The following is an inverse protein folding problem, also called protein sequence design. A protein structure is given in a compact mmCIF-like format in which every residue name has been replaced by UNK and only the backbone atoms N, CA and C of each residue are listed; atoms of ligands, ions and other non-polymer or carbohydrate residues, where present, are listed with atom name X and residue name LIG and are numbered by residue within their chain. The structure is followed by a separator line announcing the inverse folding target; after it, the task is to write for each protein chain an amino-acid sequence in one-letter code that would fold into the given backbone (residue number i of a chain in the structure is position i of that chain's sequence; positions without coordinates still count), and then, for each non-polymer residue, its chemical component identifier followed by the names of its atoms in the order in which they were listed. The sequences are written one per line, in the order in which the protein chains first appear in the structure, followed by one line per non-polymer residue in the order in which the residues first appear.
data_IF_013148110508
#
_entry.id   IF_013148110508
#
_cell.length_a   1.000
_cell.length_b   1.000
_cell.length_c   1.000
_cell.angle_alpha   90.00
_cell.angle_beta   90.00
_cell.angle_gamma   90.00
#
_symmetry.space_group_name_H-M   'P 1'
#
loop_
_entity.id
_entity.type
_entity.pdbx_description
1 polymer ?
#
# COMPACT_ATOMS: atom_id res chain seq x y z
N UNK A 1 -9.37 -19.48 -14.73
CA UNK A 1 -8.43 -18.46 -13.62
C UNK A 1 -7.95 -19.29 -12.74
N UNK A 2 -7.39 -19.85 -12.24
CA UNK A 2 -6.84 -20.17 -10.75
C UNK A 2 -7.11 -19.14 -9.78
N UNK A 3 -8.48 -19.75 -8.88
CA UNK A 3 -8.84 -19.06 -7.91
C UNK A 3 -7.61 -18.81 -6.85
N UNK A 4 -7.23 -17.37 -6.49
CA UNK A 4 -5.59 -16.63 -6.03
C UNK A 4 -5.87 -16.39 -4.26
N UNK A 5 -7.75 -16.28 -4.24
CA UNK A 5 -8.13 -16.12 -2.77
C UNK A 5 -9.27 -16.85 -2.48
N UNK A 6 -9.35 -17.36 -1.19
CA UNK A 6 -10.45 -17.60 -0.51
C UNK A 6 -10.59 -17.14 0.64
N UNK A 7 -12.19 -16.50 0.25
CA UNK A 7 -12.99 -16.38 1.44
C UNK A 7 -13.46 -17.10 2.61
N UNK A 8 -13.14 -17.34 4.05
CA UNK A 8 -14.08 -18.00 4.56
C UNK A 8 -14.35 -17.74 5.97
N UNK A 9 -15.72 -17.12 5.76
CA UNK A 9 -16.90 -16.50 7.03
C UNK A 9 -17.59 -17.59 7.36
N UNK A 10 -17.38 -18.81 7.53
CA UNK A 10 -17.88 -19.78 8.73
C UNK A 10 -18.01 -19.45 10.16
N UNK A 11 -16.92 -18.54 10.47
CA UNK A 11 -17.29 -18.31 11.93
C UNK A 11 -18.23 -16.72 11.82
N UNK A 12 -18.81 -16.41 10.74
CA UNK A 12 -19.86 -15.46 11.38
C UNK A 12 -21.78 -15.90 10.77
N UNK A 13 -21.65 -17.30 10.87
CA UNK A 13 -22.62 -18.14 10.69
C UNK A 13 -23.24 -18.11 11.88
N UNK A 14 -24.52 -18.24 11.58
CA UNK A 14 -25.55 -19.19 12.76
C UNK A 14 -24.84 -20.40 13.50
N UNK A 15 -24.87 -21.10 12.13
CA UNK A 15 -24.52 -22.71 12.61
C UNK A 15 -23.19 -22.80 13.62
N UNK A 16 -22.01 -21.79 13.55
CA UNK A 16 -20.94 -21.89 14.31
C UNK A 16 -21.01 -21.28 15.50
N UNK A 17 -21.89 -19.83 15.63
CA UNK A 17 -21.43 -19.04 17.01
C UNK A 17 -22.90 -18.90 17.34
N UNK A 18 -24.37 -19.66 16.85
CA UNK A 18 -25.26 -19.57 17.23
C UNK A 18 -26.46 -18.59 16.87
N UNK A 19 -27.14 -18.02 17.98
CA UNK A 19 -28.36 -17.01 17.91
C UNK A 19 -27.31 -15.72 17.26
N UNK A 20 -26.67 -15.35 17.64
CA UNK A 20 -25.79 -14.04 17.37
C UNK A 20 -24.98 -14.37 15.84
N UNK A 21 -25.11 -15.18 15.47
CA UNK A 21 -24.47 -15.36 14.07
C UNK A 21 -25.79 -15.06 12.55
N UNK A 22 -25.18 -15.27 11.51
CA UNK A 22 -25.94 -14.40 10.17
C UNK A 22 -26.27 -15.87 9.32
N UNK A 23 -27.42 -16.15 9.33
CA UNK A 23 -27.82 -17.55 8.53
C UNK A 23 -27.81 -17.05 6.95
N UNK A 24 -27.60 -18.10 5.98
CA UNK A 24 -27.84 -18.34 4.92
C UNK A 24 -28.83 -17.31 4.07
N UNK A 25 -29.96 -17.56 4.58
CA UNK A 25 -31.45 -16.81 4.07
C UNK A 25 -31.30 -15.50 4.45
N UNK A 26 -30.53 -14.54 5.61
CA UNK A 26 -30.10 -13.35 5.51
C UNK A 26 -29.26 -12.73 4.36
N UNK A 27 -27.91 -13.67 4.39
CA UNK A 27 -27.24 -13.50 3.01
C UNK A 27 -27.78 -13.81 1.70
N UNK A 28 -28.77 -14.56 1.53
CA UNK A 28 -29.63 -14.79 0.15
C UNK A 28 -30.44 -13.68 -0.30
N UNK A 29 -30.97 -13.15 1.03
CA UNK A 29 -31.95 -12.10 0.77
C UNK A 29 -31.52 -10.95 0.79
N UNK A 30 -29.72 -10.48 0.85
CA UNK A 30 -28.95 -9.30 0.25
C UNK A 30 -28.53 -9.36 -1.20
N UNK A 31 -28.55 -10.80 -1.58
CA UNK A 31 -27.99 -10.73 -2.88
C UNK A 31 -28.38 -9.82 -4.27
N UNK A 32 -29.38 -9.60 -4.03
CA UNK A 32 -29.61 -8.45 -5.09
C UNK A 32 -29.47 -7.11 -4.85
N UNK A 33 -29.26 -6.42 -4.05
CA UNK A 33 -28.77 -5.56 -3.26
C UNK A 33 -27.41 -5.20 -3.41
N UNK A 34 -26.42 -6.18 -2.97
CA UNK A 34 -25.36 -6.70 -3.34
C UNK A 34 -24.76 -6.26 -4.71
N UNK A 35 -25.84 -7.00 -5.64
CA UNK A 35 -25.90 -6.73 -6.66
C UNK A 35 -26.12 -5.37 -7.70
N UNK A 36 -26.83 -4.85 -7.37
CA UNK A 36 -26.88 -3.73 -7.39
C UNK A 36 -26.02 -2.45 -7.17
N UNK A 37 -25.51 -2.59 -6.02
CA UNK A 37 -24.73 -1.89 -5.59
C UNK A 37 -23.46 -2.08 -6.40
N UNK A 38 -22.66 -3.32 -6.69
CA UNK A 38 -21.89 -3.57 -7.29
C UNK A 38 -21.74 -3.32 -9.07
N UNK A 39 -23.01 -3.37 -9.55
CA UNK A 39 -23.38 -2.81 -11.05
C UNK A 39 -23.29 -0.96 -10.76
N UNK A 40 -23.55 -0.77 -9.68
CA UNK A 40 -23.46 1.32 -9.42
C UNK A 40 -21.96 1.56 -9.31
N UNK A 41 -20.97 0.59 -8.37
CA UNK A 41 -19.57 0.98 -8.54
C UNK A 41 -19.12 0.65 -9.81
N UNK A 42 -19.25 -0.68 -10.54
CA UNK A 42 -18.73 -0.75 -11.54
C UNK A 42 -19.02 0.00 -12.97
N UNK A 43 -20.37 0.58 -13.13
CA UNK A 43 -20.62 2.27 -13.91
C UNK A 43 -19.80 3.22 -13.87
N UNK A 44 -19.11 3.38 -12.40
CA UNK A 44 -18.49 4.75 -12.22
C UNK A 44 -17.79 4.29 -12.16
N UNK A 45 -16.72 2.98 -12.83
CA UNK A 45 -15.46 2.77 -12.76
C UNK A 45 -14.37 3.56 -13.17
N UNK A 46 -13.52 4.03 -12.86
CA UNK A 46 -12.19 5.16 -13.90
C UNK A 46 -13.10 6.88 -13.81
N UNK A 47 -14.01 7.16 -13.11
CA UNK A 47 -14.51 8.29 -13.22
C UNK A 47 -14.12 8.58 -11.69
N UNK A 48 -14.40 10.06 -11.54
CA UNK A 48 -14.70 10.91 -9.96
C UNK A 48 -13.75 10.04 -9.06
N UNK A 49 -14.56 9.84 -7.75
CA UNK A 49 -13.96 9.03 -6.62
C UNK A 49 -13.20 7.63 -7.07
N UNK A 50 -14.06 7.03 -8.32
CA UNK A 50 -13.54 5.79 -8.53
C UNK A 50 -12.09 5.46 -9.69
N UNK A 51 -11.71 6.91 -10.10
CA UNK A 51 -10.69 6.81 -10.73
C UNK A 51 -9.50 5.89 -10.21
N UNK A 52 -9.67 5.60 -9.21
CA UNK A 52 -8.33 4.61 -8.80
C UNK A 52 -8.71 3.02 -9.30
N UNK A 53 -9.57 2.66 -9.62
CA UNK A 53 -10.20 1.46 -10.08
C UNK A 53 -9.36 1.12 -11.70
N UNK A 54 -9.00 2.40 -12.44
CA UNK A 54 -8.56 1.75 -13.53
C UNK A 54 -6.70 1.77 -13.56
N UNK A 55 -6.23 2.18 -12.50
CA UNK A 55 -4.40 2.31 -12.41
C UNK A 55 -4.19 1.42 -12.75
N UNK A 56 -3.85 -0.19 -12.16
CA UNK A 56 -3.70 -1.66 -12.78
C UNK A 56 -3.60 -1.60 -13.84
N UNK A 57 -4.58 -0.78 -14.79
CA UNK A 57 -4.73 -1.16 -16.75
C UNK A 57 -3.48 -0.03 -17.33
N UNK A 58 -3.55 1.34 -16.55
CA UNK A 58 -3.36 2.02 -17.46
C UNK A 58 -2.20 3.03 -17.11
N UNK A 59 -1.30 1.98 -16.72
CA UNK A 59 -0.18 2.68 -15.82
C UNK A 59 0.98 2.62 -16.32
N UNK A 60 1.69 1.94 -17.46
CA UNK A 60 2.61 1.16 -18.07
C UNK A 60 3.73 2.44 -18.51
N UNK A 61 3.26 4.00 -19.14
CA UNK A 61 3.82 4.69 -19.53
C UNK A 61 4.31 5.35 -17.78
N UNK A 62 3.75 5.53 -17.29
CA UNK A 62 3.94 6.66 -15.85
C UNK A 62 5.10 5.32 -15.04
N UNK A 63 4.31 4.16 -15.16
CA UNK A 63 5.67 3.23 -14.92
C UNK A 63 7.02 3.40 -15.30
N UNK A 64 7.23 3.69 -16.62
CA UNK A 64 8.34 3.26 -17.24
C UNK A 64 9.17 5.12 -16.47
N UNK A 65 8.06 6.23 -16.49
CA UNK A 65 8.46 7.44 -16.32
C UNK A 65 9.37 7.21 -14.35
N UNK A 66 8.44 6.51 -13.90
CA UNK A 66 8.52 6.44 -12.64
C UNK A 66 9.80 5.68 -12.43
N UNK A 67 10.43 4.77 -13.31
CA UNK A 67 11.55 3.63 -12.97
C UNK A 67 12.91 4.75 -13.34
N UNK A 68 12.77 5.68 -14.33
CA UNK A 68 13.90 6.47 -14.99
C UNK A 68 14.23 7.78 -14.39
N UNK A 69 13.11 8.57 -13.35
CA UNK A 69 13.07 9.51 -11.93
C UNK A 69 13.94 8.24 -10.98
N UNK A 70 13.77 6.91 -10.80
CA UNK A 70 13.62 6.44 -9.53
C UNK A 70 15.53 5.82 -9.77
N UNK A 71 15.96 5.64 -11.12
CA UNK A 71 17.31 5.98 -11.36
C UNK A 71 18.02 6.56 -11.11
N UNK A 72 17.72 8.13 -12.13
CA UNK A 72 18.47 9.46 -11.57
C UNK A 72 18.59 9.22 -9.74
N UNK A 73 17.18 9.32 -8.67
CA UNK A 73 17.71 9.37 -7.55
C UNK A 73 18.69 8.84 -7.11
N UNK A 74 18.87 7.33 -7.56
CA UNK A 74 19.84 6.43 -6.88
C UNK A 74 20.91 6.67 -7.31
N UNK A 75 21.79 7.72 -7.99
CA UNK A 75 22.85 7.81 -8.54
C UNK A 75 23.13 9.44 -7.52
N UNK A 76 22.10 10.12 -6.88
CA UNK A 76 22.45 11.52 -6.67
C UNK A 76 22.08 11.13 -4.96
N UNK A 77 21.38 10.21 -4.39
CA UNK A 77 20.99 10.04 -3.13
C UNK A 77 21.24 8.37 -2.35
N UNK A 78 21.72 9.17 -1.08
CA UNK A 78 22.25 7.78 -0.46
C UNK A 78 20.84 7.04 0.33
N UNK A 79 19.92 7.97 0.65
CA UNK A 79 18.89 8.04 1.52
C UNK A 79 17.71 8.86 0.75
N UNK A 80 16.23 8.00 1.21
CA UNK A 80 15.43 8.46 0.75
C UNK A 80 14.34 8.27 1.81
N UNK A 81 14.10 9.50 2.39
CA UNK A 81 12.47 9.93 3.58
C UNK A 81 11.10 10.17 2.98
N UNK A 82 10.29 9.45 3.21
CA UNK A 82 8.55 9.34 2.60
C UNK A 82 8.02 10.34 3.89
N UNK A 83 7.96 11.50 4.03
CA UNK A 83 7.18 12.04 5.05
C UNK A 83 5.71 11.80 4.59
N UNK A 84 4.79 11.36 5.16
CA UNK A 84 3.24 11.11 5.31
C UNK A 84 2.57 10.19 5.94
N UNK A 85 1.48 10.72 6.05
CA UNK A 85 0.12 9.88 6.77
C UNK A 85 -0.72 8.70 6.19
N UNK A 86 -1.25 7.91 7.10
CA UNK A 86 -2.43 7.47 6.38
C UNK A 86 -2.08 6.47 5.54
N UNK A 87 -2.80 6.61 3.80
CA UNK A 87 -2.49 6.07 2.73
C UNK A 87 -0.71 6.77 2.02
N UNK A 88 0.03 7.83 2.50
CA UNK A 88 0.53 7.93 1.69
C UNK A 88 2.06 7.51 2.83
N UNK A 89 1.82 6.84 3.60
CA UNK A 89 2.87 6.07 4.61
C UNK A 89 2.49 4.48 4.30
N UNK A 90 1.86 4.70 4.69
CA UNK A 90 0.79 2.86 4.57
C UNK A 90 1.31 1.70 3.45
N UNK A 91 0.85 2.62 1.69
CA UNK A 91 1.78 1.91 0.63
C UNK A 91 2.85 1.68 0.50
N UNK A 92 3.66 2.30 0.45
CA UNK A 92 5.13 2.72 0.57
C UNK A 92 5.80 1.62 1.59
N UNK A 93 5.63 1.60 3.03
CA UNK A 93 5.61 1.05 3.89
C UNK A 93 5.19 -0.73 3.66
N UNK A 94 3.98 -0.86 3.24
CA UNK A 94 3.63 -2.09 2.72
C UNK A 94 4.52 -2.81 1.64
N UNK A 95 4.34 -2.23 0.59
CA UNK A 95 5.39 -2.67 -0.29
C UNK A 95 7.32 -2.90 0.09
N UNK A 96 7.49 -1.88 0.49
CA UNK A 96 9.08 -1.90 1.12
C UNK A 96 8.75 -3.13 2.11
N UNK A 97 8.09 -3.72 2.77
CA UNK A 97 7.68 -4.89 3.76
C UNK A 97 7.93 -6.16 2.75
N UNK A 98 6.67 -5.96 2.03
CA UNK A 98 6.80 -6.72 0.97
C UNK A 98 7.89 -8.05 0.63
N UNK A 99 8.42 -6.92 -0.62
CA UNK A 99 9.53 -6.59 -1.38
C UNK A 99 10.98 -6.90 -0.96
N UNK A 100 11.42 -6.24 0.23
CA UNK A 100 12.81 -6.12 0.74
C UNK A 100 13.23 -7.33 1.60
N UNK A 101 14.49 -6.88 2.10
CA UNK A 101 14.79 -7.42 3.17
C UNK A 101 14.30 -6.82 4.43
N UNK A 102 13.97 -7.99 5.55
CA UNK A 102 13.33 -6.80 6.60
C UNK A 102 14.31 -6.10 7.59
N UNK A 103 15.97 -5.87 7.37
CA UNK A 103 16.64 -5.13 8.00
C UNK A 103 17.81 -4.31 6.62
N UNK A 104 16.68 -3.94 5.75
CA UNK A 104 16.82 -3.61 4.58
C UNK A 104 18.36 -2.07 4.92
N UNK A 105 17.26 -1.25 5.70
CA UNK A 105 18.28 0.03 5.78
C UNK A 105 19.76 -0.71 6.70
N UNK A 106 19.72 -1.60 7.28
CA UNK A 106 21.26 -1.98 7.98
C UNK A 106 22.16 -2.53 7.18
N UNK A 107 21.65 -2.78 5.80
CA UNK A 107 22.53 -3.52 4.85
C UNK A 107 23.33 -2.45 4.03
N UNK A 108 24.83 -2.75 4.10
CA UNK A 108 25.65 -2.03 3.37
C UNK A 108 25.43 -2.06 1.54
N UNK A 109 25.56 -1.26 1.32
CA UNK A 109 24.85 -0.45 -0.23
C UNK A 109 24.98 -1.27 -1.28
N UNK A 110 26.51 -2.45 -1.37
CA UNK A 110 26.41 -3.22 -2.55
C UNK A 110 25.22 -4.02 -2.12
N UNK A 111 25.09 -4.22 -1.15
CA UNK A 111 23.47 -5.60 -0.81
C UNK A 111 22.38 -4.84 -0.71
N UNK A 112 22.22 -3.66 -0.34
CA UNK A 112 20.85 -3.01 -0.87
C UNK A 112 20.59 -2.66 -2.04
N UNK A 113 21.22 -1.93 -3.10
CA UNK A 113 20.95 -2.45 -4.47
C UNK A 113 20.54 -0.99 -4.77
N UNK A 114 20.52 -0.04 -3.83
CA UNK A 114 19.69 1.41 -3.48
C UNK A 114 19.95 2.18 -2.40
N UNK A 115 19.25 3.25 -2.39
CA UNK A 115 19.23 4.27 -0.80
C UNK A 115 18.38 3.67 -0.05
N UNK A 116 18.96 3.99 1.35
CA UNK A 116 17.80 3.48 2.28
C UNK A 116 16.60 4.71 2.30
N UNK A 117 15.90 3.69 3.14
CA UNK A 117 14.33 4.00 2.75
C UNK A 117 14.05 3.88 4.14
N UNK A 118 13.27 5.42 4.40
CA UNK A 118 12.70 4.97 5.71
C UNK A 118 11.59 6.14 5.39
N UNK A 119 10.13 5.87 6.37
CA UNK A 119 8.83 6.34 6.18
C UNK A 119 8.20 6.95 7.68
N UNK A 120 8.33 8.23 7.49
CA UNK A 120 7.72 9.11 8.66
C UNK A 120 6.69 9.07 8.67
N UNK A 121 5.68 8.43 9.34
CA UNK A 121 4.28 8.50 9.42
C UNK A 121 3.30 9.19 10.29
N UNK A 122 4.45 9.84 11.06
CA UNK A 122 3.51 10.81 12.26
C UNK A 122 4.27 12.11 12.66
N UNK A 123 3.76 12.83 13.30
CA UNK A 123 4.02 14.26 13.66
C UNK A 123 4.86 14.75 15.08
N UNK A 124 6.09 13.25 14.85
CA UNK A 124 6.38 13.04 16.46
C UNK A 124 8.31 13.91 16.39
N UNK A 125 8.41 15.27 17.23
CA UNK A 125 10.05 15.27 16.74
C UNK A 125 11.10 14.41 17.67
N UNK A 126 10.58 13.32 18.10
CA UNK A 126 11.69 12.66 19.33
C UNK A 126 12.30 11.43 17.57
N UNK A 127 11.03 11.17 17.10
CA UNK A 127 11.40 10.54 15.74
C UNK A 127 12.00 10.93 14.66
N UNK A 128 11.36 12.07 14.89
CA UNK A 128 12.10 13.29 13.55
C UNK A 128 13.73 13.57 14.28
N UNK A 129 13.90 13.49 14.56
CA UNK A 129 14.97 13.99 15.36
C UNK A 129 16.23 12.65 15.71
N UNK A 130 15.65 11.44 16.23
CA UNK A 130 16.68 10.17 16.00
C UNK A 130 16.72 9.69 14.52
N UNK A 131 15.73 10.03 12.98
CA UNK A 131 15.86 9.82 11.76
C UNK A 131 16.96 10.59 11.44
N UNK A 132 17.08 12.19 11.78
CA UNK A 132 18.44 12.79 11.52
C UNK A 132 19.53 13.08 11.89
N UNK A 133 19.86 12.26 13.15
CA UNK A 133 20.57 11.44 13.95
C UNK A 133 21.14 10.60 12.58
N UNK A 134 20.63 9.77 11.87
CA UNK A 134 21.60 8.60 11.39
C UNK A 134 20.98 8.72 9.89
N UNK A 135 20.83 10.23 9.44
CA UNK A 135 20.91 10.39 8.35
C UNK A 135 22.19 11.75 7.88
N UNK A 136 22.20 11.17 6.29
CA UNK A 136 23.02 12.33 5.79
C UNK A 136 22.15 13.49 4.90
N UNK A 137 21.93 14.63 5.61
CA UNK A 137 20.83 15.48 4.94
C UNK A 137 20.48 16.13 3.26
N UNK A 138 22.27 16.29 3.16
CA UNK A 138 22.57 17.20 1.92
C UNK A 138 22.42 15.46 0.97
N UNK A 139 22.46 14.37 1.48
CA UNK A 139 22.49 13.32 0.51
C UNK A 139 21.38 12.37 0.53
N UNK A 140 20.01 13.16 1.42
CA UNK A 140 18.59 12.64 1.34
C UNK A 140 17.60 13.50 0.61
N UNK A 141 16.73 12.59 -0.21
CA UNK A 141 15.89 12.91 -0.70
C UNK A 141 14.83 12.85 -0.04
N UNK A 142 13.71 14.21 0.55
CA UNK A 142 12.15 13.82 1.06
C UNK A 142 11.43 13.79 0.18
N UNK A 143 10.36 13.02 0.26
CA UNK A 143 9.00 12.96 -0.47
C UNK A 143 7.92 13.44 0.66
N UNK A 144 7.46 14.65 0.11
CA UNK A 144 6.02 14.93 0.90
C UNK A 144 4.73 14.63 0.48
#
# INVERSE_FOLDING_TARGET
MKKVLTFDFNNMMSGMIGKDGITQQQIDSQIANAKNAHAKVTSEAGQGWQGWMDLPYNQDQIADDIIACANGVKEKFDTIVVLGIGGSALGPSAVLNALRHLRYNDLPKEKRGGPKFYVEDNVDPDRMASLLDVIDVEKTMFNV
#
